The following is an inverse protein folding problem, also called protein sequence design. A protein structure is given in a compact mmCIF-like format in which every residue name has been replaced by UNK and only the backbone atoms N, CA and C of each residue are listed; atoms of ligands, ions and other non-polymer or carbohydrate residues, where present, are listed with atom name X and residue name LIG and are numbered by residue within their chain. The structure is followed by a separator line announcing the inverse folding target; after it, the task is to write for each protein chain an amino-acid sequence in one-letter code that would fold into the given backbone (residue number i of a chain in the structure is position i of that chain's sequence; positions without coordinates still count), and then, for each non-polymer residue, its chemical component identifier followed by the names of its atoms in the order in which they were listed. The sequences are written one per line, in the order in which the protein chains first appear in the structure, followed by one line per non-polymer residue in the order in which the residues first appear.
data_IF_499140248323
#
_entry.id   IF_499140248323
#
_cell.length_a   1.000
_cell.length_b   1.000
_cell.length_c   1.000
_cell.angle_alpha   90.00
_cell.angle_beta   90.00
_cell.angle_gamma   90.00
#
_symmetry.space_group_name_H-M   'P 1'
#
loop_
_entity.id
_entity.type
_entity.pdbx_description
1 polymer ?
#
# COMPACT_ATOMS: atom_id res chain seq x y z
N UNK A 1 15.81 34.41 37.03
CA UNK A 1 16.21 33.53 35.79
C UNK A 1 15.66 32.53 36.35
N UNK A 2 15.57 31.74 35.56
CA UNK A 2 14.12 30.39 35.37
C UNK A 2 14.81 29.62 36.15
N UNK A 3 14.13 29.22 37.27
CA UNK A 3 14.14 27.66 37.81
C UNK A 3 13.04 26.78 37.41
N UNK A 4 12.65 26.32 36.01
CA UNK A 4 11.74 25.59 36.07
C UNK A 4 12.12 24.65 34.64
N UNK A 5 13.32 23.99 34.59
CA UNK A 5 13.93 23.20 33.85
C UNK A 5 14.16 21.51 34.13
N UNK A 6 13.19 20.74 35.27
CA UNK A 6 13.24 19.52 35.22
C UNK A 6 11.68 18.68 35.42
N UNK A 7 11.09 18.69 35.28
CA UNK A 7 9.80 18.14 35.37
C UNK A 7 8.36 18.11 33.92
N UNK A 8 8.34 17.82 33.03
CA UNK A 8 7.56 17.95 32.13
C UNK A 8 7.93 16.91 31.02
N UNK A 9 8.23 15.78 31.00
CA UNK A 9 8.81 14.50 29.97
C UNK A 9 8.58 12.80 30.23
N UNK A 10 7.52 13.19 31.79
CA UNK A 10 7.12 11.24 32.02
C UNK A 10 5.74 11.52 31.55
N UNK A 11 5.17 11.84 30.68
CA UNK A 11 3.97 11.65 30.22
C UNK A 11 3.57 11.31 29.30
N UNK A 12 4.11 10.49 28.22
CA UNK A 12 4.07 9.53 27.18
C UNK A 12 3.89 8.22 27.47
N UNK A 13 2.90 8.11 28.35
CA UNK A 13 1.89 7.16 29.11
C UNK A 13 1.62 6.04 28.52
N UNK A 14 2.16 4.91 28.13
CA UNK A 14 1.77 3.41 27.48
C UNK A 14 1.54 3.02 26.67
N UNK A 15 2.43 2.28 26.20
CA UNK A 15 1.70 1.75 24.57
C UNK A 15 0.66 0.57 25.15
N UNK A 16 -0.70 1.32 24.80
CA UNK A 16 -2.09 0.50 24.43
C UNK A 16 -1.62 -0.72 23.65
N UNK A 17 -1.37 -1.88 24.67
CA UNK A 17 -1.63 -3.18 24.10
C UNK A 17 -2.90 -3.65 23.74
N UNK A 18 -3.27 -3.51 22.33
CA UNK A 18 -4.16 -4.06 21.47
C UNK A 18 -3.98 -5.38 21.78
N UNK A 19 -4.53 -6.03 22.77
CA UNK A 19 -4.50 -7.78 22.84
C UNK A 19 -5.49 -7.94 21.10
N UNK A 20 -4.75 -8.20 20.36
CA UNK A 20 -4.89 -9.10 19.18
C UNK A 20 -3.93 -10.37 19.13
N UNK A 21 -4.15 -11.54 18.91
CA UNK A 21 -3.70 -12.55 18.42
C UNK A 21 -2.22 -12.24 17.83
N UNK A 22 -1.08 -12.30 18.06
CA UNK A 22 0.16 -11.85 17.57
C UNK A 22 0.78 -12.93 17.02
N UNK A 23 0.31 -12.57 15.49
CA UNK A 23 1.17 -13.81 14.74
C UNK A 23 2.83 -13.80 14.80
N UNK A 24 3.10 -15.66 15.17
CA UNK A 24 4.07 -15.34 15.95
C UNK A 24 5.68 -15.42 14.50
N UNK A 25 5.02 -16.07 13.16
CA UNK A 25 5.92 -16.23 12.14
C UNK A 25 4.76 -15.98 10.96
N UNK A 26 5.29 -15.32 9.47
CA UNK A 26 4.69 -15.73 8.51
C UNK A 26 4.80 -17.03 7.75
N UNK A 27 5.66 -17.68 8.01
CA UNK A 27 5.90 -18.85 7.77
C UNK A 27 6.47 -18.63 6.38
N UNK A 28 6.79 -17.32 5.96
CA UNK A 28 7.86 -17.07 4.68
C UNK A 28 9.00 -16.76 5.24
N UNK A 29 10.33 -17.18 4.37
CA UNK A 29 11.62 -16.63 4.89
C UNK A 29 11.65 -15.20 4.18
N UNK A 30 12.48 -14.36 5.27
CA UNK A 30 12.38 -12.68 4.60
C UNK A 30 11.33 -11.88 5.02
N UNK A 31 10.05 -12.05 5.35
CA UNK A 31 8.62 -11.58 5.51
C UNK A 31 8.64 -11.19 7.47
N UNK A 32 8.79 -10.24 7.77
CA UNK A 32 8.50 -9.94 8.92
C UNK A 32 7.37 -9.87 9.47
N UNK A 33 6.78 -9.83 10.41
CA UNK A 33 5.50 -10.04 11.10
C UNK A 33 5.11 -8.21 11.42
N UNK A 34 4.20 -8.10 10.92
CA UNK A 34 3.79 -6.74 10.90
C UNK A 34 2.80 -5.76 12.16
N UNK A 35 3.25 -5.39 13.14
CA UNK A 35 2.54 -5.54 14.70
C UNK A 35 1.43 -4.52 14.34
N UNK A 36 1.37 -3.72 13.38
CA UNK A 36 0.08 -2.87 13.14
C UNK A 36 -0.24 -2.56 11.58
N UNK A 37 -0.48 -3.77 10.71
CA UNK A 37 -0.78 -4.01 9.45
C UNK A 37 -2.09 -3.24 8.66
N UNK A 38 -3.01 -2.35 9.43
CA UNK A 38 -4.20 -1.64 9.29
C UNK A 38 -3.70 -0.34 9.20
N UNK A 39 -3.32 0.20 10.05
CA UNK A 39 -2.61 1.66 10.11
C UNK A 39 -1.71 1.72 9.22
N UNK A 40 -0.65 0.56 8.72
CA UNK A 40 0.70 0.67 7.87
C UNK A 40 -0.62 0.90 6.11
N UNK A 41 -1.38 0.02 6.21
CA UNK A 41 -1.76 0.26 4.63
C UNK A 41 -2.82 1.50 4.25
N UNK A 42 -3.29 1.79 5.43
CA UNK A 42 -4.07 2.95 5.51
C UNK A 42 -3.30 3.76 5.17
N UNK A 43 -1.80 4.10 5.58
CA UNK A 43 -0.56 5.18 5.26
C UNK A 43 -0.78 4.85 3.89
N UNK A 44 0.26 3.78 3.29
CA UNK A 44 0.31 3.55 2.00
C UNK A 44 -0.49 3.45 0.85
N UNK A 45 -1.92 3.39 1.20
CA UNK A 45 -3.19 3.70 0.40
C UNK A 45 -3.90 5.18 0.06
N UNK A 46 -2.78 5.97 1.23
CA UNK A 46 -3.30 7.41 1.00
C UNK A 46 -2.02 8.08 0.25
N UNK A 47 -1.16 7.48 0.12
CA UNK A 47 0.14 7.82 -0.15
C UNK A 47 0.03 7.58 -1.79
N UNK A 48 -0.62 6.52 -2.04
CA UNK A 48 -0.49 5.78 -3.35
C UNK A 48 -1.54 6.95 -4.14
N UNK A 49 -2.81 7.06 -3.50
CA UNK A 49 -4.10 8.02 -3.95
C UNK A 49 -3.48 9.14 -4.12
N UNK A 50 -2.35 9.74 -3.26
CA UNK A 50 -2.04 11.40 -3.58
C UNK A 50 -0.84 11.01 -4.71
N UNK A 51 0.01 10.19 -4.92
CA UNK A 51 1.03 9.63 -6.09
C UNK A 51 0.13 9.97 -7.48
N UNK A 52 -0.86 9.23 -7.38
CA UNK A 52 -1.93 9.46 -8.79
C UNK A 52 -2.13 10.73 -9.06
N UNK A 53 -2.32 11.93 -8.07
CA UNK A 53 -2.96 12.94 -8.40
C UNK A 53 -1.96 13.78 -9.94
N UNK A 54 -0.86 13.32 -10.25
CA UNK A 54 0.22 13.80 -11.20
C UNK A 54 0.25 13.07 -12.16
N UNK A 55 -0.59 11.88 -12.26
CA UNK A 55 -0.75 11.09 -13.51
C UNK A 55 -1.87 11.65 -14.22
N UNK A 56 -2.36 12.11 -15.78
CA UNK A 56 -3.53 12.59 -15.59
C UNK A 56 -4.96 11.45 -16.08
N UNK A 57 -6.16 11.87 -15.81
CA UNK A 57 -7.52 11.45 -15.40
C UNK A 57 -7.67 10.17 -16.61
N UNK A 58 -7.48 10.90 -18.04
CA UNK A 58 -7.45 9.63 -18.75
C UNK A 58 -6.85 8.75 -18.93
N UNK A 59 -5.49 8.63 -18.41
CA UNK A 59 -4.64 7.54 -18.52
C UNK A 59 -4.96 6.27 -17.82
N UNK A 60 -5.32 5.40 -18.64
CA UNK A 60 -5.87 4.13 -18.40
C UNK A 60 -5.16 3.00 -16.73
N UNK A 61 -3.90 3.33 -16.71
CA UNK A 61 -3.85 2.83 -15.16
C UNK A 61 -4.28 3.59 -14.22
N UNK A 62 -4.05 4.99 -14.44
CA UNK A 62 -4.68 5.90 -13.39
C UNK A 62 -6.19 5.45 -12.49
N UNK A 63 -6.98 5.16 -13.63
CA UNK A 63 -8.44 4.74 -13.50
C UNK A 63 -8.36 3.41 -13.09
N UNK A 64 -7.66 2.08 -13.41
CA UNK A 64 -7.95 0.96 -12.94
C UNK A 64 -7.24 0.70 -11.44
N UNK A 65 -5.85 1.43 -11.30
CA UNK A 65 -4.98 1.87 -9.65
C UNK A 65 -6.42 2.29 -8.79
N UNK A 66 -6.64 3.51 -9.24
CA UNK A 66 -7.77 4.22 -8.34
C UNK A 66 -8.37 3.28 -7.81
N UNK A 67 -9.41 2.48 -8.96
CA UNK A 67 -10.69 1.37 -8.53
C UNK A 67 -9.91 0.45 -7.99
N UNK A 68 -8.75 -0.25 -7.64
CA UNK A 68 -8.01 -0.90 -6.89
C UNK A 68 -7.79 -0.56 -5.35
N UNK A 69 -7.35 0.51 -5.49
CA UNK A 69 -7.18 0.38 -4.69
C UNK A 69 -7.91 1.30 -3.73
N UNK A 70 -8.82 1.96 -3.99
CA UNK A 70 -9.95 2.48 -3.29
C UNK A 70 -10.46 1.28 -2.82
N UNK A 71 -11.58 -0.01 -3.90
CA UNK A 71 -12.04 -1.17 -3.25
C UNK A 71 -10.64 -1.56 -1.83
N UNK A 72 -9.80 -2.02 -2.24
CA UNK A 72 -8.77 -2.57 -1.32
C UNK A 72 -8.86 -1.57 0.56
N UNK A 73 -8.75 -0.39 0.06
CA UNK A 73 -9.01 0.87 1.18
C UNK A 73 -9.94 0.88 1.82
N UNK A 74 -11.33 0.44 1.36
CA UNK A 74 -12.84 0.39 2.05
C UNK A 74 -12.98 -0.66 2.52
N UNK A 75 -11.90 -1.87 1.82
CA UNK A 75 -12.27 -3.10 2.82
C UNK A 75 -11.56 -2.93 4.38
N UNK A 76 -10.23 -2.02 4.18
CA UNK A 76 -9.39 -1.92 5.27
C UNK A 76 -10.13 -0.82 6.26
N UNK A 77 -10.91 -0.06 5.89
CA UNK A 77 -11.69 1.35 6.63
C UNK A 77 -12.51 0.45 7.25
N UNK A 78 -13.74 -0.53 6.46
CA UNK A 78 -14.58 -1.13 6.80
C UNK A 78 -14.31 -2.19 8.02
N UNK A 79 -13.14 -2.36 7.63
CA UNK A 79 -12.82 -3.89 9.39
C UNK A 79 -11.60 -3.30 9.94
N UNK A 80 -12.10 -1.63 10.10
CA UNK A 80 -10.44 -0.89 10.94
C UNK A 80 -11.56 -0.99 12.93
N UNK A 81 -12.43 -1.16 12.40
CA UNK A 81 -13.15 -1.86 14.03
C UNK A 81 -12.76 -2.80 14.87
N UNK A 82 -12.35 -3.80 13.68
CA UNK A 82 -12.24 -4.77 13.78
C UNK A 82 -10.66 -5.59 14.36
N UNK A 83 -10.65 -5.91 15.54
CA UNK A 83 -8.88 -6.23 15.96
C UNK A 83 -8.22 -7.13 15.25
N UNK A 84 -9.34 -8.42 14.11
CA UNK A 84 -9.05 -9.77 13.98
C UNK A 84 -8.39 -9.52 12.13
N UNK A 85 -6.98 -9.69 12.14
CA UNK A 85 -6.23 -9.38 11.25
C UNK A 85 -6.50 -10.71 9.69
N UNK A 86 -7.22 -12.06 10.76
CA UNK A 86 -7.62 -13.11 9.96
C UNK A 86 -8.22 -12.77 9.00
N UNK A 87 -9.87 -12.07 9.71
CA UNK A 87 -10.78 -12.18 8.70
C UNK A 87 -10.78 -10.99 7.86
N UNK A 88 -9.65 -9.81 7.79
CA UNK A 88 -9.20 -9.43 6.75
C UNK A 88 -8.73 -9.66 5.82
N UNK A 89 -7.83 -10.86 5.97
CA UNK A 89 -7.16 -11.43 4.89
C UNK A 89 -7.46 -12.76 4.03
N UNK A 90 -9.22 -13.36 4.93
CA UNK A 90 -10.04 -13.83 4.55
C UNK A 90 -11.07 -13.45 3.11
N UNK A 91 -11.18 -11.60 3.66
CA UNK A 91 -12.02 -10.86 3.07
C UNK A 91 -11.30 -10.60 1.54
N UNK A 92 -9.89 -10.13 1.99
CA UNK A 92 -9.22 -9.62 0.81
C UNK A 92 -8.32 -11.06 -0.43
N UNK A 93 -8.81 -12.32 0.11
CA UNK A 93 -8.10 -13.17 -0.14
C UNK A 93 -7.19 -13.20 -1.12
N UNK A 94 -6.04 -12.65 -1.05
CA UNK A 94 -4.96 -11.84 -1.32
C UNK A 94 -3.46 -12.27 -0.73
N UNK A 95 -3.81 -13.61 -0.47
CA UNK A 95 -2.58 -14.31 0.88
C UNK A 95 -2.57 -13.22 2.55
N UNK A 96 -0.86 -13.41 2.92
CA UNK A 96 -0.89 -12.80 4.32
C UNK A 96 -1.11 -11.21 4.24
N UNK A 97 -1.86 -10.57 5.07
CA UNK A 97 -1.34 -9.15 5.12
C UNK A 97 -0.08 -8.85 5.31
N UNK A 98 0.87 -8.87 5.34
CA UNK A 98 2.49 -8.85 5.22
C UNK A 98 2.44 -8.75 3.63
N UNK A 99 2.16 -9.36 3.12
CA UNK A 99 2.79 -9.82 1.55
C UNK A 99 2.19 -8.77 0.49
N UNK A 100 0.82 -7.77 1.21
CA UNK A 100 -0.20 -6.99 1.02
C UNK A 100 0.69 -5.66 1.16
N UNK A 101 0.91 -5.45 2.41
CA UNK A 101 1.76 -4.59 2.77
C UNK A 101 2.52 -4.14 1.65
N UNK A 102 3.61 -5.33 1.05
CA UNK A 102 4.50 -5.06 0.36
C UNK A 102 4.75 -4.80 -1.21
N UNK A 103 3.17 -5.62 -1.61
CA UNK A 103 2.43 -5.04 -2.70
C UNK A 103 2.01 -3.75 -2.97
N UNK A 104 0.97 -2.84 -1.97
CA UNK A 104 1.25 -1.74 -1.52
C UNK A 104 2.17 -1.01 -1.98
N UNK A 105 3.50 -1.05 -1.06
CA UNK A 105 4.90 -0.37 -1.35
C UNK A 105 5.65 -0.43 -2.39
N UNK A 106 5.42 -1.89 -3.53
CA UNK A 106 6.05 -1.84 -4.69
C UNK A 106 5.30 -0.85 -5.49
N UNK A 107 3.78 -0.95 -5.09
CA UNK A 107 2.89 -0.33 -5.96
C UNK A 107 2.93 1.59 -6.14
N UNK A 108 3.82 2.03 -4.55
CA UNK A 108 3.70 3.36 -4.34
C UNK A 108 5.13 3.74 -5.21
N UNK A 109 5.76 2.95 -5.25
CA UNK A 109 7.02 2.99 -5.78
C UNK A 109 6.97 2.91 -7.41
N UNK A 110 6.07 2.13 -7.98
CA UNK A 110 5.50 1.88 -9.55
C UNK A 110 4.84 3.48 -9.71
N UNK A 111 3.95 3.84 -9.12
CA UNK A 111 2.83 4.75 -9.34
C UNK A 111 3.95 5.67 -9.47
N UNK A 112 4.83 6.53 -8.86
CA UNK A 112 5.98 7.29 -8.52
C UNK A 112 6.87 7.49 -10.04
N UNK A 113 7.48 6.16 -10.16
CA UNK A 113 8.08 5.66 -11.66
C UNK A 113 7.19 5.94 -12.87
N UNK A 114 5.61 5.68 -13.01
CA UNK A 114 4.89 6.48 -14.02
C UNK A 114 4.52 7.60 -14.01
N UNK A 115 4.84 8.61 -13.21
CA UNK A 115 4.59 9.65 -13.32
C UNK A 115 5.86 10.14 -13.95
N UNK A 116 7.16 9.58 -14.07
CA UNK A 116 8.10 10.02 -14.69
C UNK A 116 8.17 9.43 -15.83
N UNK A 117 7.63 8.21 -16.36
CA UNK A 117 7.77 7.70 -17.64
C UNK A 117 6.79 7.85 -18.97
N UNK A 118 5.41 8.17 -17.82
CA UNK A 118 4.39 8.68 -18.82
C UNK A 118 4.00 7.57 -20.06
N UNK A 119 3.79 6.43 -19.81
CA UNK A 119 3.44 5.24 -20.45
C UNK A 119 2.29 5.69 -20.92
N UNK A 120 1.59 6.46 -20.73
CA UNK A 120 -0.14 7.06 -21.58
C UNK A 120 0.19 7.86 -22.62
N UNK A 121 1.42 8.45 -23.00
CA UNK A 121 1.42 9.04 -24.13
C UNK A 121 1.39 7.80 -25.13
N UNK A 122 1.83 8.31 -26.81
CA UNK A 122 1.26 7.44 -27.51
C UNK A 122 2.67 6.68 -27.70
N UNK A 123 2.85 5.77 -28.77
CA UNK A 123 3.78 4.84 -29.27
C UNK A 123 5.32 5.97 -29.58
N UNK A 124 6.26 5.59 -29.31
CA UNK A 124 7.39 6.35 -29.57
C UNK A 124 7.81 5.68 -30.98
N UNK A 125 7.61 4.64 -31.24
CA UNK A 125 8.01 3.99 -32.98
C UNK A 125 6.84 3.23 -32.77
N UNK A 126 6.59 3.24 -34.32
CA UNK A 126 5.71 1.91 -34.52
C UNK A 126 6.44 0.36 -35.37
N UNK A 127 5.99 -0.24 -35.06
CA UNK A 127 7.04 -1.88 -35.27
C UNK A 127 7.02 -2.04 -36.75
N UNK A 128 7.95 -2.39 -37.11
CA UNK A 128 7.94 -2.82 -38.89
C UNK A 128 7.62 -3.30 -39.16
N UNK A 129 6.66 -3.66 -40.33
CA UNK A 129 5.59 -4.41 -40.91
C UNK A 129 5.62 -6.08 -40.62
N UNK A 130 7.03 -6.84 -40.54
CA UNK A 130 7.37 -8.01 -40.52
C UNK A 130 7.56 -8.29 -38.71
N UNK A 131 7.73 -7.39 -37.99
CA UNK A 131 8.46 -7.59 -36.84
C UNK A 131 7.14 -8.81 -35.92
N UNK A 132 6.09 -8.52 -36.05
CA UNK A 132 4.98 -9.59 -34.76
C UNK A 132 4.31 -10.51 -35.89
N UNK A 133 5.00 -10.83 -37.36
CA UNK A 133 4.37 -11.88 -38.53
C UNK A 133 5.13 -13.08 -37.77
N UNK A 134 3.75 -14.25 -37.14
CA UNK A 134 3.88 -15.41 -36.98
C UNK A 134 3.22 -16.23 -37.35
N UNK A 135 3.24 -17.73 -37.95
CA UNK A 135 4.00 -18.20 -38.81
C UNK A 135 4.73 -17.39 -39.95
N UNK A 136 5.76 -17.78 -40.16
CA UNK A 136 6.46 -17.17 -41.60
C UNK A 136 5.96 -17.25 -43.00
#
# INVERSE_FOLDING_TARGET
MRIFAQLEAALYCLPAAMAGALKKTTGLVGLAVAENPHEHLRILYTKILAALQDIPKDAAYRKYTEQIVNERFNMVKTNSQEPNVQKLEDKMKSGQIEEVIIQAESELSLARKMAQWKPWEPLVEEPPTDQWRWPI
#
